data_IF_804894433593
#
_entry.id   IF_804894433593
#
_cell.length_a   1.000
_cell.length_b   1.000
_cell.length_c   1.000
_cell.angle_alpha   90.00
_cell.angle_beta   90.00
_cell.angle_gamma   90.00
#
_symmetry.space_group_name_H-M   'P 1'
#
loop_
_entity.id
_entity.type
_entity.pdbx_description
1 polymer ?
#
# COMPACT_ATOMS: atom_id res chain seq x y z
N UNK A 1 3.75 -7.22 15.90
CA UNK A 1 5.19 -7.77 15.91
C UNK A 1 4.53 -9.66 15.17
N UNK A 2 5.43 -10.27 14.86
CA UNK A 2 5.39 -11.41 13.80
C UNK A 2 4.34 -11.98 14.29
N UNK A 3 3.93 -12.16 16.11
CA UNK A 3 2.75 -13.38 16.51
C UNK A 3 1.72 -12.23 15.84
N UNK A 4 1.66 -10.99 16.49
CA UNK A 4 -0.02 -10.64 15.96
C UNK A 4 -0.48 -10.68 14.46
N UNK A 5 0.87 -10.39 13.60
CA UNK A 5 0.77 -10.82 12.18
C UNK A 5 0.01 -12.35 11.94
N UNK A 6 1.08 -13.38 11.69
CA UNK A 6 0.52 -14.49 12.22
C UNK A 6 -1.15 -15.14 12.72
N UNK A 7 -1.80 -14.19 13.97
CA UNK A 7 -2.54 -14.50 13.94
C UNK A 7 -3.81 -13.98 13.38
N UNK A 8 -3.90 -12.27 12.62
CA UNK A 8 -4.27 -11.72 11.66
C UNK A 8 -4.18 -12.16 10.51
N UNK A 9 -3.36 -13.14 9.94
CA UNK A 9 -3.11 -13.24 8.40
C UNK A 9 -3.55 -15.20 8.50
N UNK A 10 -3.85 -15.54 9.65
CA UNK A 10 -4.11 -16.78 9.81
C UNK A 10 -2.76 -17.52 9.04
N UNK A 11 -1.86 -17.73 9.32
CA UNK A 11 -0.76 -18.26 8.55
C UNK A 11 0.21 -18.24 9.39
N UNK A 12 1.17 -19.30 9.42
CA UNK A 12 2.49 -19.81 10.32
C UNK A 12 3.44 -18.44 10.83
N UNK A 13 4.05 -18.28 11.49
CA UNK A 13 4.92 -17.59 12.07
C UNK A 13 6.05 -18.25 10.82
N UNK A 14 6.84 -18.92 9.81
CA UNK A 14 7.61 -18.97 9.22
C UNK A 14 7.27 -18.48 7.90
N UNK A 15 6.03 -18.39 7.63
CA UNK A 15 5.39 -17.42 6.34
C UNK A 15 5.66 -16.21 6.31
N UNK A 16 4.89 -15.83 7.58
CA UNK A 16 5.13 -14.24 7.63
C UNK A 16 6.10 -13.85 7.99
N UNK A 17 7.47 -14.48 8.33
CA UNK A 17 9.08 -13.90 8.51
C UNK A 17 9.60 -13.68 7.14
N UNK A 18 8.89 -15.17 6.05
CA UNK A 18 9.36 -15.16 4.74
C UNK A 18 8.65 -13.85 3.95
N UNK A 19 7.46 -14.09 4.02
CA UNK A 19 6.80 -12.51 3.88
C UNK A 19 7.25 -11.28 4.10
N UNK A 20 7.46 -10.93 5.27
CA UNK A 20 8.15 -10.02 5.81
C UNK A 20 9.51 -9.57 4.88
N UNK A 21 10.29 -10.33 4.92
CA UNK A 21 11.71 -10.45 4.42
C UNK A 21 11.70 -9.95 3.15
N UNK A 22 10.73 -10.64 2.11
CA UNK A 22 10.79 -9.89 0.75
C UNK A 22 9.82 -8.31 0.37
N UNK A 23 8.88 -8.43 1.63
CA UNK A 23 8.34 -6.78 2.00
C UNK A 23 9.43 -5.88 2.28
N UNK A 24 10.55 -6.35 2.55
CA UNK A 24 11.34 -5.31 3.44
C UNK A 24 12.75 -5.16 2.27
N UNK A 25 12.92 -6.36 1.81
CA UNK A 25 13.77 -6.63 0.69
C UNK A 25 13.50 -5.10 -0.43
N UNK A 26 11.94 -5.26 -0.68
CA UNK A 26 11.49 -4.17 -1.46
C UNK A 26 10.79 -2.85 -1.31
N UNK A 27 11.74 -2.17 0.30
CA UNK A 27 11.10 -1.27 0.78
C UNK A 27 9.64 -1.13 1.15
N UNK A 28 8.47 -2.26 1.14
CA UNK A 28 7.20 -1.76 1.49
C UNK A 28 6.80 -2.39 2.63
N UNK A 29 7.77 -2.84 3.41
CA UNK A 29 7.32 -2.68 4.85
C UNK A 29 8.73 -2.46 5.39
N UNK A 30 9.05 -1.84 6.67
CA UNK A 30 10.11 -1.68 7.91
C UNK A 30 9.38 -2.18 9.11
N UNK A 31 10.70 -2.47 9.99
CA UNK A 31 10.32 -2.59 11.62
C UNK A 31 11.12 -1.85 12.35
N UNK A 32 10.03 -1.49 13.44
CA UNK A 32 9.95 -0.39 14.08
C UNK A 32 11.12 -1.36 15.30
N UNK A 33 11.81 -0.09 16.21
CA UNK A 33 12.41 -0.87 17.31
C UNK A 33 11.85 -1.77 18.45
N UNK A 34 10.42 -1.54 18.55
CA UNK A 34 9.75 -2.98 18.82
C UNK A 34 9.44 -3.91 17.85
N UNK A 35 9.85 -4.23 16.73
CA UNK A 35 9.99 -5.12 15.74
C UNK A 35 8.37 -5.60 15.58
N UNK A 36 7.72 -4.68 15.34
CA UNK A 36 6.19 -4.00 14.48
C UNK A 36 6.58 -3.48 13.08
N UNK A 37 6.06 -4.81 12.11
CA UNK A 37 6.04 -4.06 11.09
C UNK A 37 5.11 -2.81 10.35
N UNK A 38 5.85 -1.70 9.72
CA UNK A 38 5.30 -0.64 9.58
C UNK A 38 5.19 -0.63 7.66
N UNK A 39 4.46 0.26 7.38
CA UNK A 39 4.44 0.89 6.15
C UNK A 39 6.02 1.66 5.32
N UNK A 40 6.91 1.17 4.48
CA UNK A 40 7.71 1.38 4.31
C UNK A 40 7.42 2.35 3.08
N UNK A 41 8.40 3.16 2.43
CA UNK A 41 8.80 3.99 1.56
C UNK A 41 8.45 3.55 0.36
N UNK A 42 8.77 2.43 0.47
CA UNK A 42 8.98 1.77 -1.67
C UNK A 42 6.78 1.99 -2.03
N UNK A 43 6.02 2.01 -0.86
CA UNK A 43 4.98 2.17 -1.17
C UNK A 43 4.61 2.74 -1.87
N UNK A 44 5.48 4.17 -1.66
CA UNK A 44 5.23 6.00 -2.30
C UNK A 44 5.33 5.61 -3.85
N UNK A 45 6.56 4.73 -4.53
CA UNK A 45 6.74 3.98 -5.48
C UNK A 45 5.78 3.52 -6.32
N UNK A 46 5.07 2.31 -5.58
CA UNK A 46 4.06 1.58 -6.59
C UNK A 46 2.91 2.69 -6.46
N UNK A 47 2.57 3.44 -5.63
CA UNK A 47 1.82 4.57 -5.70
C UNK A 47 1.77 5.85 -6.92
N UNK A 48 3.05 5.73 -7.00
CA UNK A 48 3.12 6.77 -8.42
C UNK A 48 3.42 6.40 -9.37
N UNK A 49 3.31 4.90 -9.41
CA UNK A 49 3.42 3.97 -11.38
C UNK A 49 1.96 3.84 -11.25
N UNK A 50 1.07 3.83 -9.95
CA UNK A 50 -0.71 3.75 -10.37
C UNK A 50 -1.15 5.11 -10.58
N UNK A 51 -0.54 6.15 -10.05
CA UNK A 51 -1.27 7.04 -10.09
C UNK A 51 -1.97 7.81 -12.03
N UNK A 52 -0.90 7.74 -12.67
CA UNK A 52 -1.66 7.98 -14.18
C UNK A 52 -2.73 7.22 -14.89
N UNK A 53 -2.96 5.75 -14.30
CA UNK A 53 -4.04 4.95 -14.65
C UNK A 53 -5.38 5.85 -13.85
N UNK A 54 -4.99 5.96 -12.68
CA UNK A 54 -6.06 6.35 -11.91
C UNK A 54 -6.47 7.61 -12.32
N UNK A 55 -5.81 8.30 -12.70
CA UNK A 55 -6.51 9.47 -12.67
C UNK A 55 -6.41 9.76 -14.53
N UNK A 56 -6.15 8.92 -15.20
CA UNK A 56 -7.13 8.16 -16.74
C UNK A 56 -8.49 7.79 -16.08
N UNK A 57 -8.53 6.70 -15.36
CA UNK A 57 -10.16 6.61 -15.24
C UNK A 57 -10.64 7.83 -14.45
N UNK A 58 -10.13 8.25 -13.29
CA UNK A 58 -11.03 9.42 -13.01
C UNK A 58 -11.39 10.46 -13.33
N UNK A 59 -10.73 10.98 -14.86
CA UNK A 59 -11.09 12.08 -15.27
C UNK A 59 -12.46 12.42 -15.70
N UNK A 60 -13.15 10.79 -16.23
CA UNK A 60 -14.37 11.39 -17.25
C UNK A 60 -15.34 11.41 -15.91
N UNK A 61 -15.51 10.92 -14.35
CA UNK A 61 -16.63 11.45 -13.60
C UNK A 61 -15.90 12.79 -12.90
N UNK A 62 -14.29 13.49 -13.07
CA UNK A 62 -14.41 14.91 -12.65
C UNK A 62 -14.69 15.68 -13.46
N UNK A 63 -14.73 15.06 -14.79
CA UNK A 63 -15.57 16.58 -16.34
C UNK A 63 -17.13 16.56 -16.35
N UNK A 64 -17.56 15.03 -15.87
CA UNK A 64 -19.66 14.67 -15.61
C UNK A 64 -19.65 15.95 -14.61
N UNK A 65 -18.69 15.93 -13.17
CA UNK A 65 -18.61 16.58 -12.16
C UNK A 65 -18.65 18.08 -12.01
N UNK A 66 -17.18 18.78 -13.12
CA UNK A 66 -17.14 20.36 -12.88
C UNK A 66 -18.16 20.43 -14.22
N UNK A 67 -19.11 19.90 -14.91
CA UNK A 67 -20.01 20.26 -15.84
C UNK A 67 -21.38 20.57 -15.21
N UNK A 68 -21.70 19.74 -13.72
CA UNK A 68 -22.94 20.39 -13.55
C UNK A 68 -22.88 20.99 -12.23
N UNK A 69 -21.49 21.19 -11.82
CA UNK A 69 -21.24 22.46 -10.73
C UNK A 69 -20.97 23.41 -11.31
N UNK A 70 -20.52 23.52 -12.93
CA UNK A 70 -20.12 24.98 -13.51
C UNK A 70 -18.60 25.57 -13.06
N UNK A 71 -18.13 24.33 -12.67
CA UNK A 71 -16.80 24.37 -12.39
C UNK A 71 -15.82 24.10 -13.32
N UNK A 72 -14.11 24.45 -13.42
CA UNK A 72 -13.64 23.97 -14.18
C UNK A 72 -12.36 22.95 -13.35
#
# INVERSE_FOLDING_TARGET
TVTELSNKLGVNRTVVYRLLATLEQHALVRRDLGGRARVGLGVLRLGRQVHPLVREAALPALRSLAEDIGAT
#
